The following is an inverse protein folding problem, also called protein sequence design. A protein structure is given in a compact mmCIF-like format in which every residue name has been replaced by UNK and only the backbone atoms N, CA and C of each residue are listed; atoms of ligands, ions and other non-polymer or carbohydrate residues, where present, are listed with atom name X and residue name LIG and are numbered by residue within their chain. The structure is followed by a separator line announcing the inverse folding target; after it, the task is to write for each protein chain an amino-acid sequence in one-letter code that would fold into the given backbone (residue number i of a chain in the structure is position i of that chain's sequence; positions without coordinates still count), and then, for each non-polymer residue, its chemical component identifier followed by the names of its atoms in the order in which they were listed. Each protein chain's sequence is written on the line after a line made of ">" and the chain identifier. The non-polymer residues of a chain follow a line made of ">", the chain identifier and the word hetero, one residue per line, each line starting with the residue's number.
data_IF_096965395462
#
_entry.id   IF_096965395462
#
_cell.length_a   1.000
_cell.length_b   1.000
_cell.length_c   1.000
_cell.angle_alpha   90.00
_cell.angle_beta   90.00
_cell.angle_gamma   90.00
#
_symmetry.space_group_name_H-M   'P 1'
#
loop_
_entity.id
_entity.type
_entity.pdbx_description
1 polymer ?
#
# COMPACT_ATOMS: atom_id res chain seq x y z
N UNK A 1 -3.55 79.13 42.56
CA UNK A 1 -2.64 77.39 43.44
C UNK A 1 -3.66 76.73 43.61
N UNK A 2 -3.73 75.88 42.44
CA UNK A 2 -4.24 73.93 42.81
C UNK A 2 -2.77 73.15 41.71
N UNK A 3 -2.35 72.50 42.62
CA UNK A 3 -1.35 71.78 41.58
C UNK A 3 -1.76 70.39 41.48
N UNK A 4 -2.20 70.27 39.99
CA UNK A 4 -2.64 68.78 39.66
C UNK A 4 -1.56 67.75 39.25
N UNK A 5 -1.47 67.06 40.09
CA UNK A 5 -0.68 65.49 39.95
C UNK A 5 -0.66 64.82 38.53
N UNK A 6 0.36 64.80 38.28
CA UNK A 6 0.44 63.77 36.80
C UNK A 6 0.91 62.17 37.31
N UNK A 7 0.15 61.44 36.88
CA UNK A 7 0.62 59.96 37.15
C UNK A 7 1.09 59.05 35.85
N UNK A 8 2.58 58.82 36.08
CA UNK A 8 2.78 58.03 35.17
C UNK A 8 2.33 56.60 34.29
N UNK A 9 2.21 56.49 33.18
CA UNK A 9 1.49 55.30 32.34
C UNK A 9 2.97 54.41 32.22
N UNK A 10 2.64 53.38 33.07
CA UNK A 10 3.74 52.24 32.96
C UNK A 10 3.27 51.14 31.68
N UNK A 11 4.04 50.87 30.65
CA UNK A 11 4.40 50.40 29.74
C UNK A 11 4.33 48.73 30.03
N UNK A 12 3.79 48.18 29.67
CA UNK A 12 3.73 46.78 30.05
C UNK A 12 4.19 46.10 28.54
N UNK A 13 5.16 45.12 28.53
CA UNK A 13 5.86 44.96 27.61
C UNK A 13 4.59 43.72 27.13
N UNK A 14 4.71 43.35 25.38
CA UNK A 14 4.03 42.84 24.95
C UNK A 14 4.58 41.57 24.39
N UNK A 15 4.63 40.56 25.18
CA UNK A 15 5.28 38.94 25.00
C UNK A 15 4.63 38.98 23.47
N UNK A 16 5.57 38.71 22.40
CA UNK A 16 5.47 38.09 21.04
C UNK A 16 5.32 36.64 21.12
N UNK A 17 3.43 36.00 20.48
CA UNK A 17 4.02 34.80 20.34
C UNK A 17 4.45 34.58 19.24
N UNK A 18 5.65 33.74 19.75
CA UNK A 18 6.27 33.19 18.54
C UNK A 18 5.30 31.80 17.99
N UNK A 19 5.06 32.09 16.73
CA UNK A 19 4.67 31.03 15.65
C UNK A 19 5.31 29.92 16.23
N UNK A 20 4.82 28.91 16.47
CA UNK A 20 5.30 27.36 17.05
C UNK A 20 5.01 27.10 15.19
N UNK A 21 5.75 26.54 14.54
CA UNK A 21 5.93 25.90 13.05
C UNK A 21 5.62 24.40 14.00
N UNK A 22 4.05 23.87 13.91
CA UNK A 22 3.80 22.68 14.20
C UNK A 22 4.84 21.43 13.43
N UNK A 23 5.49 20.52 13.46
CA UNK A 23 6.18 20.02 12.57
C UNK A 23 4.91 19.07 11.87
N UNK A 24 5.11 19.31 10.34
CA UNK A 24 3.91 18.42 9.19
C UNK A 24 4.58 16.87 9.34
N UNK A 25 4.03 16.13 10.00
CA UNK A 25 3.95 14.64 9.94
C UNK A 25 3.85 14.89 8.77
N UNK A 26 5.04 13.83 8.39
CA UNK A 26 5.61 13.45 7.26
C UNK A 26 6.05 11.72 7.25
N UNK A 27 5.19 11.49 6.38
CA UNK A 27 5.57 9.25 6.33
C UNK A 27 6.92 9.04 5.07
N UNK A 28 7.65 10.24 4.80
CA UNK A 28 8.76 9.74 3.56
C UNK A 28 9.60 10.73 3.89
N UNK A 29 11.06 10.19 3.45
CA UNK A 29 12.71 11.08 3.64
C UNK A 29 12.01 12.27 2.43
N UNK A 30 12.43 13.32 2.72
CA UNK A 30 12.55 14.52 1.54
C UNK A 30 13.47 14.26 0.23
N UNK A 31 14.53 13.02 0.54
CA UNK A 31 15.20 12.97 -0.78
C UNK A 31 15.30 11.00 -0.49
N UNK A 32 14.87 10.91 -1.61
CA UNK A 32 15.47 9.16 -1.63
C UNK A 32 15.90 8.99 -3.42
N UNK A 33 16.20 7.62 -3.58
CA UNK A 33 15.98 6.86 -4.58
C UNK A 33 14.85 5.91 -4.30
N UNK A 34 13.68 5.95 -5.42
CA UNK A 34 12.83 5.18 -4.88
C UNK A 34 12.52 4.14 -6.16
N UNK A 35 12.50 2.42 -5.82
CA UNK A 35 12.59 1.32 -6.67
C UNK A 35 10.84 1.08 -6.54
N UNK A 36 10.48 1.08 -7.60
CA UNK A 36 8.46 0.52 -8.16
C UNK A 36 8.62 -0.60 -8.39
N UNK A 37 7.55 -1.33 -7.91
CA UNK A 37 7.25 -2.79 -8.57
C UNK A 37 6.02 -2.83 -8.43
N UNK A 38 5.79 -2.45 -9.84
CA UNK A 38 3.95 -2.33 -10.32
C UNK A 38 3.53 -3.59 -10.65
N UNK A 39 2.64 -3.60 -10.30
CA UNK A 39 1.43 -4.54 -10.81
C UNK A 39 1.02 -4.54 -12.45
N UNK A 40 0.74 -3.06 -12.57
CA UNK A 40 0.05 -2.92 -14.19
C UNK A 40 0.49 -1.92 -15.16
N UNK A 41 0.32 -2.52 -16.38
CA UNK A 41 1.17 -1.87 -17.40
C UNK A 41 1.24 -0.12 -17.20
N UNK A 42 2.18 1.01 -17.09
CA UNK A 42 1.89 2.24 -16.81
C UNK A 42 2.96 2.36 -15.33
N UNK A 43 3.06 1.60 -14.51
CA UNK A 43 4.12 2.23 -13.60
C UNK A 43 3.41 2.24 -12.28
N UNK A 44 3.87 2.59 -11.29
CA UNK A 44 3.08 2.59 -10.33
C UNK A 44 3.15 3.83 -9.51
N UNK A 45 4.37 5.00 -10.26
CA UNK A 45 5.06 5.96 -9.80
C UNK A 45 3.80 7.20 -9.72
N UNK A 46 2.48 7.25 -10.59
CA UNK A 46 1.75 8.70 -10.20
C UNK A 46 0.37 8.38 -8.91
N UNK A 47 0.60 6.83 -8.39
CA UNK A 47 0.06 6.26 -7.83
C UNK A 47 -0.15 7.04 -6.36
N UNK A 48 -0.55 7.08 -5.53
CA UNK A 48 -0.61 8.11 -4.47
C UNK A 48 -0.37 9.92 -4.58
N UNK A 49 -0.92 10.06 -5.58
CA UNK A 49 -0.88 11.49 -6.26
C UNK A 49 0.35 11.62 -6.44
N UNK A 50 1.43 10.54 -6.49
CA UNK A 50 2.71 10.87 -7.31
C UNK A 50 3.56 11.39 -6.14
N UNK A 51 3.17 11.22 -5.34
CA UNK A 51 3.91 11.67 -3.35
C UNK A 51 5.33 11.13 -3.40
N UNK A 52 5.12 9.58 -3.77
CA UNK A 52 5.92 8.96 -3.70
C UNK A 52 7.11 9.14 -4.36
N UNK A 53 6.80 9.68 -5.59
CA UNK A 53 7.86 9.67 -6.67
C UNK A 53 7.65 11.75 -7.28
N UNK A 54 7.85 12.63 -5.66
CA UNK A 54 8.13 13.60 -6.31
C UNK A 54 9.37 14.30 -6.74
N UNK A 55 9.68 15.46 -7.24
CA UNK A 55 11.03 15.65 -8.01
C UNK A 55 11.79 15.77 -6.98
N UNK A 56 11.64 15.56 -6.01
CA UNK A 56 13.12 15.13 -4.94
C UNK A 56 13.32 13.51 -4.55
N UNK A 57 12.90 12.88 -4.94
CA UNK A 57 12.61 11.04 -4.94
C UNK A 57 12.31 10.53 -6.24
N UNK A 58 13.36 10.08 -6.82
CA UNK A 58 14.05 9.38 -8.83
C UNK A 58 13.32 8.42 -8.16
N UNK A 59 12.07 8.02 -9.12
CA UNK A 59 11.22 6.52 -9.28
C UNK A 59 12.36 5.96 -10.50
N UNK A 60 12.37 5.23 -10.21
CA UNK A 60 12.74 3.59 -11.40
C UNK A 60 12.42 2.39 -11.15
N UNK A 61 11.34 2.08 -12.07
CA UNK A 61 10.83 0.65 -12.20
C UNK A 61 11.89 -0.58 -12.06
N UNK A 62 11.67 -1.35 -11.33
CA UNK A 62 12.17 -2.71 -11.34
C UNK A 62 10.90 -3.70 -11.31
N UNK A 63 11.32 -4.04 -13.67
CA UNK A 63 10.57 -4.18 -13.85
C UNK A 63 10.64 -6.10 -13.57
N UNK A 64 9.33 -6.62 -13.11
CA UNK A 64 9.30 -7.92 -12.90
C UNK A 64 8.31 -8.92 -13.28
N UNK A 65 8.75 -10.55 -13.61
CA UNK A 65 7.41 -11.37 -14.24
C UNK A 65 6.63 -10.99 -12.65
N UNK A 66 5.18 -10.60 -12.67
CA UNK A 66 4.47 -10.65 -11.26
C UNK A 66 4.24 -12.06 -11.49
N UNK A 67 3.83 -12.71 -11.75
CA UNK A 67 4.02 -14.56 -11.83
C UNK A 67 4.80 -14.99 -10.83
N UNK A 68 5.95 -14.67 -11.04
CA UNK A 68 7.18 -15.33 -10.58
C UNK A 68 7.89 -14.61 -9.41
N UNK A 69 7.35 -14.18 -8.41
CA UNK A 69 7.55 -13.56 -6.64
C UNK A 69 9.06 -14.13 -6.56
N UNK A 70 9.47 -14.93 -6.57
CA UNK A 70 11.25 -15.02 -6.04
C UNK A 70 12.09 -14.14 -7.14
N UNK A 71 11.71 -14.49 -8.45
CA UNK A 71 12.26 -13.07 -9.59
C UNK A 71 12.43 -12.21 -9.13
N UNK A 72 11.17 -11.44 -8.95
CA UNK A 72 11.48 -10.23 -8.03
C UNK A 72 11.92 -10.23 -7.17
N UNK A 73 11.83 -10.82 -6.21
CA UNK A 73 12.84 -10.37 -4.85
C UNK A 73 14.22 -10.58 -5.59
N UNK A 74 14.53 -11.46 -5.59
CA UNK A 74 16.12 -11.34 -6.40
C UNK A 74 16.53 -10.09 -7.42
N UNK A 75 15.93 -9.88 -8.40
CA UNK A 75 15.84 -8.98 -9.12
C UNK A 75 15.38 -7.10 -8.47
N UNK A 76 15.01 -7.32 -7.58
CA UNK A 76 14.96 -6.00 -5.68
C UNK A 76 16.18 -5.99 -5.53
N UNK A 77 16.53 -7.25 -4.61
CA UNK A 77 17.74 -7.16 -4.20
C UNK A 77 19.15 -6.52 -4.95
N UNK A 78 18.87 -7.07 -6.20
CA UNK A 78 20.30 -6.68 -7.11
C UNK A 78 20.14 -5.29 -7.42
N UNK A 79 18.64 -4.58 -7.68
CA UNK A 79 18.82 -2.99 -7.53
C UNK A 79 19.22 -2.57 -6.51
N UNK A 80 18.32 -2.95 -4.80
CA UNK A 80 18.89 -2.62 -4.17
C UNK A 80 20.65 -1.98 -3.37
N UNK A 81 21.50 -2.93 -4.18
CA UNK A 81 22.47 -3.19 -4.11
C UNK A 81 23.47 -2.55 -5.14
N UNK A 82 22.47 -1.90 -6.12
CA UNK A 82 23.63 -0.95 -6.77
C UNK A 82 23.69 0.14 -6.54
N UNK A 83 25.00 1.17 -7.02
CA UNK A 83 25.23 2.17 -6.26
C UNK A 83 24.45 3.42 -6.73
N UNK A 84 23.91 4.35 -5.44
CA UNK A 84 23.01 5.42 -5.22
C UNK A 84 23.35 6.33 -6.79
N UNK A 85 22.67 6.54 -7.63
CA UNK A 85 22.49 7.64 -8.44
C UNK A 85 23.26 8.63 -8.05
N UNK A 86 22.83 8.92 -7.35
CA UNK A 86 23.01 10.87 -6.24
C UNK A 86 23.92 10.27 -5.56
N UNK A 87 25.25 10.48 -5.41
CA UNK A 87 25.96 10.54 -4.13
C UNK A 87 25.55 11.12 -2.58
N UNK A 88 24.66 12.07 -2.62
CA UNK A 88 24.70 12.92 -1.96
C UNK A 88 23.01 12.71 -1.62
N UNK A 89 22.46 11.40 -1.89
CA UNK A 89 20.91 10.90 -1.30
C UNK A 89 21.67 9.27 -0.69
N UNK A 90 21.55 9.10 0.58
CA UNK A 90 21.68 7.72 1.48
C UNK A 90 20.41 7.17 1.48
N UNK A 91 19.12 7.76 1.28
CA UNK A 91 18.10 7.07 1.25
C UNK A 91 17.45 6.39 0.30
N UNK A 92 16.42 4.74 0.45
CA UNK A 92 16.01 4.66 -0.35
C UNK A 92 14.68 4.34 0.12
N UNK A 93 13.58 3.98 -1.23
CA UNK A 93 12.24 3.76 -0.88
C UNK A 93 11.88 2.40 -1.85
N UNK A 94 11.20 1.54 -1.34
CA UNK A 94 10.70 0.54 -2.52
C UNK A 94 9.47 0.84 -2.38
N UNK A 95 8.68 0.80 -3.25
CA UNK A 95 7.49 1.32 -3.57
C UNK A 95 6.99 0.03 -4.38
N UNK A 96 6.41 -0.95 -3.48
CA UNK A 96 5.33 -1.87 -3.61
C UNK A 96 4.19 -1.74 -4.52
N UNK A 97 3.22 -2.34 -4.80
CA UNK A 97 1.74 -2.41 -5.75
C UNK A 97 1.23 -3.85 -5.67
N UNK A 98 0.78 -4.39 -4.48
CA UNK A 98 -0.15 -5.61 -4.82
C UNK A 98 0.65 -6.83 -5.08
N UNK A 99 1.15 -7.58 -5.86
CA UNK A 99 1.64 -8.39 -6.02
C UNK A 99 3.46 -7.76 -5.62
N UNK A 100 3.68 -6.56 -5.82
CA UNK A 100 4.76 -5.50 -5.77
C UNK A 100 5.04 -6.06 -4.20
N UNK A 101 4.16 -5.44 -3.56
CA UNK A 101 4.24 -5.50 -2.26
C UNK A 101 4.60 -6.42 -1.60
N UNK A 102 3.86 -7.86 -1.77
CA UNK A 102 4.37 -8.95 -2.03
C UNK A 102 5.97 -9.29 -1.71
N UNK A 103 6.42 -9.08 -3.16
CA UNK A 103 7.70 -8.90 -3.57
C UNK A 103 8.86 -8.12 -2.34
N UNK A 104 8.38 -6.98 -1.92
CA UNK A 104 9.01 -6.23 -1.11
C UNK A 104 9.05 -6.58 0.46
N UNK A 105 7.75 -7.90 0.69
CA UNK A 105 7.88 -7.90 1.87
C UNK A 105 8.47 -9.07 1.73
N UNK A 106 8.80 -10.60 1.31
CA UNK A 106 9.50 -11.29 0.54
C UNK A 106 11.43 -10.68 0.70
N UNK A 107 11.47 -9.62 0.34
CA UNK A 107 13.03 -8.95 0.29
C UNK A 107 13.42 -9.01 1.84
N UNK A 108 12.20 -8.48 2.53
CA UNK A 108 12.24 -8.30 3.92
C UNK A 108 12.56 -9.64 5.13
N UNK A 109 12.41 -10.31 4.50
CA UNK A 109 12.02 -11.83 5.28
C UNK A 109 13.47 -12.82 4.45
N UNK A 110 14.22 -12.49 3.68
CA UNK A 110 14.95 -13.18 2.76
C UNK A 110 16.11 -12.24 3.04
N UNK A 111 16.56 -11.08 2.92
CA UNK A 111 17.77 -10.03 2.36
C UNK A 111 17.85 -9.09 3.75
N UNK A 112 16.58 -9.00 4.73
CA UNK A 112 16.98 -7.34 5.53
C UNK A 112 17.92 -8.42 6.79
N UNK A 113 18.64 -7.33 7.20
CA UNK A 113 19.67 -7.63 8.03
C UNK A 113 20.98 -8.46 7.75
N UNK A 114 21.25 -8.69 6.37
CA UNK A 114 21.98 -10.12 5.92
C UNK A 114 22.94 -9.11 5.29
N UNK A 115 24.56 -9.87 5.36
CA UNK A 115 25.40 -9.12 4.80
C UNK A 115 25.65 -7.89 3.53
N UNK A 116 25.57 -6.94 3.26
CA UNK A 116 25.63 -6.00 2.27
C UNK A 116 23.99 -5.67 1.80
N UNK A 117 22.88 -5.72 2.78
CA UNK A 117 21.60 -5.48 2.49
C UNK A 117 22.09 -3.99 3.02
N UNK A 118 21.10 -2.60 2.42
CA UNK A 118 20.66 -1.42 2.72
C UNK A 118 20.27 -1.92 4.14
N UNK A 119 20.82 -0.72 4.93
CA UNK A 119 20.49 -0.49 6.55
C UNK A 119 18.93 -0.13 6.50
N UNK A 120 18.60 -0.33 8.09
CA UNK A 120 16.68 0.49 8.18
C UNK A 120 17.26 1.81 8.30
N UNK A 121 18.42 1.90 8.44
CA UNK A 121 18.70 3.96 8.35
C UNK A 121 18.45 4.42 6.87
N UNK A 122 18.68 3.37 5.68
CA UNK A 122 18.48 4.18 4.92
C UNK A 122 17.97 3.25 3.50
N UNK A 123 16.68 2.52 4.68
CA UNK A 123 16.01 2.04 3.43
C UNK A 123 14.64 1.65 4.05
N UNK A 124 13.40 2.41 3.25
CA UNK A 124 12.44 2.27 4.00
C UNK A 124 11.34 1.43 2.67
N UNK A 125 9.88 1.01 3.14
CA UNK A 125 9.15 0.62 1.98
C UNK A 125 7.71 1.27 1.92
N UNK A 126 6.96 1.69 0.87
CA UNK A 126 5.77 2.11 1.05
C UNK A 126 5.22 0.65 0.13
N UNK A 127 3.59 0.19 0.79
CA UNK A 127 3.12 -0.73 0.11
C UNK A 127 1.86 -0.47 -0.18
N UNK A 128 1.10 -0.52 -1.09
CA UNK A 128 -0.73 0.25 -1.28
C UNK A 128 -1.08 -1.44 -2.03
N UNK A 129 -2.15 -1.58 -1.65
CA UNK A 129 -3.18 -2.46 -1.82
C UNK A 129 -2.50 -4.04 -1.58
N UNK A 130 -1.64 -3.70 -0.50
CA UNK A 130 -0.88 -4.85 0.26
C UNK A 130 -1.50 -6.30 0.58
N UNK A 131 -1.20 -7.25 -0.15
CA UNK A 131 -2.12 -8.61 0.35
C UNK A 131 -2.16 -9.51 1.59
N UNK A 132 -0.67 -9.33 2.03
CA UNK A 132 -0.07 -9.89 3.25
C UNK A 132 0.01 -8.81 4.35
N UNK A 133 -0.87 -7.29 4.28
CA UNK A 133 -1.12 -6.38 5.23
C UNK A 133 -1.68 -7.01 6.37
N UNK A 134 -1.38 -6.77 7.80
CA UNK A 134 -1.46 -7.19 9.15
C UNK A 134 -2.93 -6.96 9.63
N UNK A 135 -3.41 -6.40 9.28
CA UNK A 135 -5.16 -5.90 9.42
C UNK A 135 -5.58 -5.87 8.01
N UNK A 136 -6.48 -7.03 7.86
CA UNK A 136 -7.66 -7.39 6.90
C UNK A 136 -6.59 -7.45 5.44
N UNK A 137 -5.41 -7.79 5.12
CA UNK A 137 -4.47 -8.42 4.66
C UNK A 137 -5.15 -10.15 4.13
N UNK A 138 -5.70 -10.18 2.88
CA UNK A 138 -6.32 -11.13 1.98
C UNK A 138 -5.53 -12.15 2.30
N UNK A 139 -4.19 -12.40 2.62
CA UNK A 139 -3.34 -13.65 2.85
C UNK A 139 -3.10 -13.59 3.86
N UNK A 140 -3.08 -13.24 5.17
CA UNK A 140 -2.97 -13.03 6.75
C UNK A 140 -3.28 -14.54 6.90
N UNK A 141 -4.64 -15.16 6.75
CA UNK A 141 -5.30 -16.24 6.75
C UNK A 141 -4.61 -17.31 6.48
N UNK A 142 -3.44 -17.14 5.39
CA UNK A 142 -2.67 -18.22 4.98
C UNK A 142 -1.34 -18.37 5.51
N UNK A 143 -1.27 -17.69 6.52
CA UNK A 143 -0.14 -17.52 7.36
C UNK A 143 0.72 -16.31 6.77
N UNK A 144 0.93 -15.37 5.39
CA UNK A 144 1.69 -14.65 4.99
C UNK A 144 1.43 -13.25 5.45
N UNK A 145 2.08 -12.82 6.36
CA UNK A 145 1.67 -11.50 7.10
C UNK A 145 3.12 -10.41 6.80
N UNK A 146 3.58 -8.80 6.45
CA UNK A 146 4.32 -8.33 6.84
C UNK A 146 4.79 -8.64 7.73
N UNK A 147 6.55 -9.41 8.32
CA UNK A 147 6.95 -9.65 9.13
C UNK A 147 7.54 -8.68 10.46
N UNK A 148 7.66 -8.97 11.76
CA UNK A 148 8.02 -7.40 12.50
C UNK A 148 9.68 -6.94 12.24
N UNK A 149 9.83 -5.68 12.02
CA UNK A 149 11.15 -5.61 10.99
C UNK A 149 11.62 -3.98 12.11
N UNK A 150 12.89 -4.11 11.38
CA UNK A 150 13.72 -2.36 12.03
C UNK A 150 13.00 -1.67 11.05
N UNK A 151 12.88 -2.01 9.66
CA UNK A 151 12.95 -1.41 8.25
C UNK A 151 11.38 -0.07 8.88
N UNK A 152 11.47 1.08 8.29
CA UNK A 152 10.19 1.73 8.16
C UNK A 152 8.83 1.08 6.71
N UNK A 153 7.79 0.77 7.41
CA UNK A 153 6.71 0.31 6.72
C UNK A 153 5.66 1.42 6.50
N UNK A 154 5.25 1.87 5.35
CA UNK A 154 4.03 2.13 5.19
C UNK A 154 3.12 1.58 4.36
N UNK A 155 1.96 1.18 5.38
CA UNK A 155 1.37 0.01 4.50
C UNK A 155 -0.23 1.02 4.47
N UNK A 156 -0.35 1.55 3.25
CA UNK A 156 -1.98 1.72 2.88
C UNK A 156 -3.13 0.78 2.14
N UNK A 157 -3.90 0.86 2.94
CA UNK A 157 -5.13 0.30 2.03
C UNK A 157 -6.48 1.32 1.77
N UNK A 158 -6.64 1.12 0.74
CA UNK A 158 -8.87 0.85 0.55
C UNK A 158 -9.56 0.17 0.91
N UNK A 159 -10.42 0.99 2.06
CA UNK A 159 -11.55 0.18 2.29
C UNK A 159 -12.47 -0.98 0.80
N UNK A 160 -12.53 -1.91 1.40
CA UNK A 160 -12.63 -3.30 0.21
C UNK A 160 -11.84 -2.78 -1.15
N UNK A 161 -10.92 -2.93 -0.65
CA UNK A 161 -9.72 -3.48 -1.23
C UNK A 161 -9.85 -5.33 -1.00
N UNK A 162 -9.90 -5.94 -2.22
CA UNK A 162 -9.84 -7.12 -1.66
C UNK A 162 -8.68 -7.34 -1.30
N UNK A 163 -7.13 -7.00 -1.94
CA UNK A 163 -5.95 -7.62 -1.28
C UNK A 163 -6.27 -7.33 0.14
N UNK A 164 -6.31 -5.99 0.21
CA UNK A 164 -5.81 -5.11 1.75
C UNK A 164 -6.63 -4.87 3.00
N UNK A 165 -7.83 -5.13 2.00
CA UNK A 165 -9.12 -5.32 2.81
C UNK A 165 -10.30 -6.37 3.29
N UNK A 166 -10.02 -7.49 3.06
CA UNK A 166 -10.41 -8.83 2.74
C UNK A 166 -11.59 -8.75 4.44
N UNK A 167 -12.68 -9.44 3.87
CA UNK A 167 -14.13 -9.27 4.99
C UNK A 167 -13.22 -10.82 6.07
N UNK A 168 -13.84 -10.62 7.63
CA UNK A 168 -13.23 -11.33 8.56
C UNK A 168 -14.29 -12.68 8.40
N UNK A 169 -15.18 -12.33 8.41
CA UNK A 169 -16.43 -13.05 8.11
C UNK A 169 -17.07 -14.05 7.04
N UNK A 170 -17.36 -14.68 6.66
CA UNK A 170 -17.98 -15.38 5.37
C UNK A 170 -19.58 -14.58 5.13
N UNK A 171 -19.34 -13.53 4.27
CA UNK A 171 -20.61 -13.14 4.51
C UNK A 171 -21.03 -12.96 2.78
N UNK A 172 -22.08 -13.44 1.93
CA UNK A 172 -22.14 -13.42 0.49
C UNK A 172 -21.67 -12.14 0.17
N UNK A 173 -22.71 -10.86 0.56
CA UNK A 173 -22.35 -9.66 -0.02
C UNK A 173 -21.23 -9.00 0.20
N UNK A 174 -20.85 -9.24 1.22
CA UNK A 174 -19.28 -8.26 1.37
C UNK A 174 -18.34 -9.29 0.30
N UNK A 175 -18.58 -10.80 0.15
CA UNK A 175 -17.39 -11.02 -0.50
C UNK A 175 -17.95 -10.38 -2.28
N UNK A 176 -18.79 -10.56 -2.37
CA UNK A 176 -19.39 -9.78 -4.00
C UNK A 176 -18.90 -8.71 -3.67
N UNK A 177 -18.90 -7.80 -2.68
CA UNK A 177 -18.30 -6.20 -2.77
C UNK A 177 -16.81 -6.35 -2.60
N UNK A 178 -16.24 -7.18 -2.02
CA UNK A 178 -14.14 -7.17 -2.42
C UNK A 178 -14.06 -7.66 -3.47
N UNK A 179 -15.32 -8.42 -4.09
CA UNK A 179 -14.77 -9.12 -6.07
C UNK A 179 -14.85 -7.76 -6.61
N UNK A 180 -15.72 -6.54 -6.57
CA UNK A 180 -15.81 -4.99 -7.29
C UNK A 180 -15.20 -4.91 -6.86
N UNK A 181 -14.54 -4.46 -5.27
CA UNK A 181 -13.62 -3.51 -4.91
C UNK A 181 -11.94 -4.17 -5.72
N UNK A 182 -11.63 -5.31 -6.46
CA UNK A 182 -11.23 -5.73 -6.95
C UNK A 182 -11.10 -5.58 -8.25
N UNK A 183 -11.83 -4.58 -8.99
CA UNK A 183 -12.22 -4.06 -10.10
C UNK A 183 -11.88 -2.59 -10.24
N UNK A 184 -12.38 -2.11 -8.91
CA UNK A 184 -12.39 -0.42 -9.07
C UNK A 184 -11.79 -0.02 -8.16
N UNK A 185 -11.63 -0.60 -6.71
CA UNK A 185 -11.09 0.21 -5.59
C UNK A 185 -8.93 -0.50 -5.39
N UNK A 186 -8.86 -1.78 -5.90
CA UNK A 186 -7.72 -2.50 -5.84
C UNK A 186 -6.93 -1.60 -6.91
N UNK A 187 -7.40 -1.34 -8.26
CA UNK A 187 -6.62 -1.10 -9.27
C UNK A 187 -6.44 0.60 -9.82
N UNK A 188 -7.08 1.08 -8.60
CA UNK A 188 -6.38 2.80 -8.47
C UNK A 188 -6.63 3.18 -7.02
N UNK A 189 -5.06 3.25 -7.17
CA UNK A 189 -4.25 4.41 -6.26
C UNK A 189 -4.06 5.81 -6.25
N UNK A 190 -4.17 5.89 -7.89
CA UNK A 190 -3.95 6.97 -8.10
C UNK A 190 -4.18 8.51 -7.56
N UNK A 191 -5.60 8.28 -6.97
CA UNK A 191 -6.13 9.85 -6.95
C UNK A 191 -5.91 10.26 -5.08
N UNK A 192 -5.76 8.86 -4.32
CA UNK A 192 -5.33 8.49 -2.61
C UNK A 192 -4.13 9.52 -2.26
N UNK A 193 -4.68 10.66 -1.43
CA UNK A 193 -4.33 11.62 -0.70
C UNK A 193 -3.71 11.14 0.90
N UNK A 194 -2.58 10.61 1.10
CA UNK A 194 -2.10 10.41 2.08
C UNK A 194 -2.05 11.17 3.05
N UNK A 195 -2.45 12.46 2.70
CA UNK A 195 -2.62 13.95 4.08
C UNK A 195 -3.82 13.78 3.97
N UNK A 196 -4.90 13.00 3.71
CA UNK A 196 -6.36 13.33 3.68
C UNK A 196 -7.07 13.59 5.15
N UNK A 197 -7.53 14.24 5.94
CA UNK A 197 -7.47 14.16 7.24
C UNK A 197 -9.29 13.02 7.43
N UNK A 198 -9.54 12.88 6.35
CA UNK A 198 -10.49 11.16 6.72
C UNK A 198 -9.92 9.74 6.53
N UNK A 199 -8.61 10.31 6.60
CA UNK A 199 -7.62 8.75 6.94
C UNK A 199 -7.89 8.09 7.87
N UNK A 200 -7.82 7.19 8.51
CA UNK A 200 -7.55 6.77 9.94
C UNK A 200 -5.80 6.22 9.44
N UNK A 201 -4.88 6.98 10.85
CA UNK A 201 -3.54 6.40 10.30
C UNK A 201 -2.89 6.48 12.06
N UNK A 202 -2.40 5.54 11.92
CA UNK A 202 -1.85 4.71 13.25
C UNK A 202 -0.38 3.82 12.81
N UNK A 203 0.55 3.88 13.94
CA UNK A 203 1.58 3.43 14.22
C UNK A 203 1.73 1.67 15.18
N UNK A 204 2.30 1.11 14.64
CA UNK A 204 2.58 -0.57 15.06
C UNK A 204 3.71 -0.79 14.87
N UNK A 205 4.96 -0.61 16.24
CA UNK A 205 6.49 -1.19 16.04
C UNK A 205 6.93 0.09 14.90
N UNK A 206 7.27 -0.28 13.08
CA UNK A 206 7.68 0.18 12.65
C UNK A 206 6.77 0.32 11.08
N UNK A 207 5.82 -0.18 11.55
CA UNK A 207 4.82 -0.30 10.38
C UNK A 207 4.21 1.37 10.73
N UNK A 208 3.95 1.93 10.30
CA UNK A 208 2.47 3.41 9.51
C UNK A 208 1.69 2.51 8.40
N UNK A 209 0.38 2.64 9.55
CA UNK A 209 -0.69 2.15 8.65
C UNK A 209 -1.69 3.39 8.54
N UNK A 210 -1.63 3.39 6.71
CA UNK A 210 -2.67 4.25 6.20
C UNK A 210 -4.04 3.70 5.71
N UNK A 211 -5.28 3.73 6.71
CA UNK A 211 -6.27 3.08 6.06
C UNK A 211 -7.72 3.98 5.73
N UNK A 212 -7.68 4.14 4.41
CA UNK A 212 -8.59 4.96 3.43
C UNK A 212 -10.17 4.87 2.73
N UNK A 213 -10.61 5.36 3.78
CA UNK A 213 -12.03 4.78 3.99
C UNK A 213 -12.54 4.86 2.46
N UNK A 214 -13.58 4.39 1.85
CA UNK A 214 -14.69 4.42 0.69
C UNK A 214 -16.08 5.27 0.82
N UNK A 215 -16.59 6.40 -0.20
CA UNK A 215 -17.68 6.71 -0.01
C UNK A 215 -18.93 5.40 0.08
N UNK A 216 -18.58 5.27 -1.65
CA UNK A 216 -19.63 4.52 -2.00
C UNK A 216 -18.97 2.91 -2.05
N UNK A 217 -19.76 1.80 -1.97
CA UNK A 217 -19.61 0.65 -2.03
C UNK A 217 -19.26 0.39 -3.54
N UNK A 218 -18.16 -0.42 -3.53
CA UNK A 218 -18.20 -0.84 -5.43
C UNK A 218 -18.60 -1.66 -5.78
N UNK A 219 -19.59 -2.67 -5.47
CA UNK A 219 -20.49 -3.62 -5.51
C UNK A 219 -21.80 -2.55 -6.18
N UNK A 220 -22.23 -1.32 -6.34
CA UNK A 220 -23.01 -0.63 -6.68
C UNK A 220 -22.47 0.14 -7.97
N UNK A 221 -21.17 0.28 -7.83
CA UNK A 221 -20.59 1.42 -9.35
C UNK A 221 -21.02 1.22 -10.56
N UNK A 222 -21.26 -0.67 -11.35
CA UNK A 222 -21.81 -0.65 -12.14
C UNK A 222 -23.20 -0.04 -12.45
N UNK A 223 -24.16 0.23 -11.35
CA UNK A 223 -25.05 0.64 -11.57
C UNK A 223 -25.31 2.44 -11.46
N UNK A 224 -23.94 2.85 -11.18
CA UNK A 224 -23.57 4.47 -11.35
C UNK A 224 -23.26 4.21 -12.82
N UNK A 225 -22.64 3.70 -13.48
CA UNK A 225 -21.79 3.52 -14.90
C UNK A 225 -23.69 3.34 -16.01
N UNK A 226 -24.44 3.25 -15.44
CA UNK A 226 -25.67 2.94 -16.54
C UNK A 226 -26.67 3.81 -15.87
N UNK A 227 -26.17 4.56 -15.46
CA UNK A 227 -27.12 5.89 -15.20
C UNK A 227 -27.81 5.51 -14.43
N UNK A 228 -27.91 4.43 -13.24
CA UNK A 228 -28.74 4.25 -12.08
C UNK A 228 -28.59 5.13 -10.94
N UNK A 229 -27.68 5.98 -10.91
CA UNK A 229 -27.11 6.76 -9.79
C UNK A 229 -27.59 6.84 -8.19
N UNK A 230 -28.92 7.40 -8.89
CA UNK A 230 -30.00 7.67 -7.42
C UNK A 230 -30.66 6.42 -6.69
N UNK A 231 -30.70 5.00 -8.01
CA UNK A 231 -31.01 3.96 -7.13
C UNK A 231 -29.59 3.20 -5.99
N UNK A 232 -28.32 3.43 -6.57
CA UNK A 232 -27.10 3.05 -6.69
C UNK A 232 -27.07 3.73 -5.17
N UNK A 233 -27.14 5.18 -4.57
CA UNK A 233 -27.05 5.96 -3.68
C UNK A 233 -28.22 5.82 -2.82
N UNK A 234 -29.40 5.18 -2.74
CA UNK A 234 -30.38 4.77 -1.91
C UNK A 234 -29.80 3.35 -0.80
N UNK A 235 -29.41 2.72 -2.16
CA UNK A 235 -29.00 0.89 -1.57
C UNK A 235 -27.28 1.43 -0.71
N UNK A 236 -27.03 2.38 -0.89
CA UNK A 236 -25.47 2.01 -0.27
C UNK A 236 -25.03 2.54 0.89
N UNK A 237 -26.02 3.47 1.97
CA UNK A 237 -25.82 2.93 3.05
C UNK A 237 -26.35 1.97 3.55
N UNK A 238 -27.72 1.84 3.39
CA UNK A 238 -28.23 0.24 3.77
C UNK A 238 -27.51 -1.12 3.58
N UNK A 239 -26.74 -1.27 2.15
CA UNK A 239 -25.87 -2.22 1.91
C UNK A 239 -24.35 -2.34 2.90
N UNK A 240 -24.11 -0.78 2.79
CA UNK A 240 -23.06 -1.12 3.63
C UNK A 240 -22.82 -1.09 4.61
N UNK A 241 -23.78 -0.95 5.68
CA UNK A 241 -24.23 -1.65 7.29
C UNK A 241 -23.96 -3.55 7.04
N UNK A 242 -24.70 -3.37 6.17
CA UNK A 242 -24.97 -5.08 5.94
C UNK A 242 -23.04 -5.73 5.58
N UNK A 243 -22.61 -5.05 4.72
CA UNK A 243 -20.95 -5.29 4.22
C UNK A 243 -20.30 -5.07 5.12
N UNK A 244 -20.46 -4.09 5.63
CA UNK A 244 -19.71 -3.61 7.02
C UNK A 244 -19.62 -4.99 8.72
N UNK A 245 -20.70 -5.34 8.66
CA UNK A 245 -20.84 -6.37 9.77
C UNK A 245 -20.26 -7.52 9.64
N UNK A 246 -19.53 -8.06 8.40
CA UNK A 246 -18.22 -8.70 7.79
C UNK A 246 -16.72 -8.79 7.92
N UNK A 247 -16.82 -7.41 8.62
CA UNK A 247 -15.24 -6.88 9.24
C UNK A 247 -14.94 -6.81 10.51
N UNK A 248 -13.77 -6.52 10.90
CA UNK A 248 -13.26 -6.29 12.34
C UNK A 248 -12.35 -4.81 11.98
N UNK A 249 -13.00 -3.93 12.72
CA UNK A 249 -12.87 -2.66 12.61
C UNK A 249 -11.74 -2.09 14.11
N UNK A 250 -11.95 -2.95 14.83
CA UNK A 250 -11.45 -2.40 16.13
C UNK A 250 -10.19 -2.41 16.56
N UNK A 251 -9.25 -2.53 14.98
CA UNK A 251 -7.79 -1.84 15.50
C UNK A 251 -7.51 -0.13 14.82
N UNK A 252 -8.59 0.02 14.11
CA UNK A 252 -8.89 1.13 13.73
C UNK A 252 -8.86 2.31 14.86
N UNK A 253 -8.08 3.66 15.02
CA UNK A 253 -8.29 4.59 15.74
C UNK A 253 -10.04 5.19 15.87
N UNK A 254 -9.92 5.38 16.93
CA UNK A 254 -11.68 5.69 17.64
C UNK A 254 -11.90 6.98 16.21
N UNK A 255 -11.02 7.94 15.68
CA UNK A 255 -11.21 9.22 14.92
C UNK A 255 -10.46 8.94 13.71
N UNK A 256 -10.70 9.34 12.43
CA UNK A 256 -9.72 9.88 11.73
C UNK A 256 -9.06 10.42 11.93
N UNK A 257 -8.11 10.85 11.09
CA UNK A 257 -6.89 11.56 11.13
C UNK A 257 -4.90 11.32 11.39
N UNK A 258 -4.31 12.26 11.69
CA UNK A 258 -2.80 12.12 11.16
C UNK A 258 -2.74 11.19 13.03
N UNK A 259 -1.77 10.40 13.07
CA UNK A 259 -0.90 9.98 14.62
C UNK A 259 -0.98 11.32 15.37
N UNK A 260 -1.82 11.44 16.43
CA UNK A 260 -1.43 12.77 17.75
C UNK A 260 0.32 12.65 17.33
N UNK A 261 0.96 13.78 17.13
CA UNK A 261 2.38 13.83 17.73
C UNK A 261 2.52 13.63 18.63
N UNK A 262 3.74 13.04 18.96
CA UNK A 262 4.11 12.74 20.44
C UNK A 262 4.33 13.67 21.16
N UNK A 263 3.73 13.55 22.32
CA UNK A 263 4.29 14.61 23.08
C UNK A 263 5.42 14.89 23.79
N UNK A 264 5.90 16.35 23.90
CA UNK A 264 7.27 16.20 23.90
C UNK A 264 7.69 15.69 25.34
N UNK A 265 8.63 14.60 25.45
CA UNK A 265 9.30 13.96 26.38
C UNK A 265 9.63 15.53 27.18
N UNK A 266 8.46 15.43 28.73
CA UNK A 266 9.28 16.06 29.97
C UNK A 266 10.43 16.01 29.85
N UNK A 267 10.78 17.77 29.59
CA UNK A 267 12.52 17.68 29.50
C UNK A 267 12.94 17.35 31.38
N UNK A 268 14.25 16.57 30.96
CA UNK A 268 14.70 16.32 32.62
C UNK A 268 15.28 17.79 33.38
N UNK A 269 14.21 17.90 34.46
CA UNK A 269 14.37 18.99 34.88
C UNK A 269 16.18 19.21 35.82
N UNK A 270 16.53 20.51 34.84
CA UNK A 270 17.69 20.56 35.16
C UNK A 270 18.43 20.33 36.27
N UNK A 271 19.72 19.88 36.78
CA UNK A 271 20.14 20.09 38.73
C UNK A 271 20.48 21.10 38.95
N UNK A 272 19.87 21.42 40.20
CA UNK A 272 20.08 22.76 40.85
C UNK A 272 21.78 23.40 40.54
N UNK A 273 21.68 24.42 39.76
CA UNK A 273 23.29 25.06 39.88
C UNK A 273 24.07 25.25 41.12
N UNK A 274 24.77 24.63 40.78
CA UNK A 274 26.19 24.64 41.76
C UNK A 274 26.88 26.02 41.68
N UNK A 275 27.24 26.89 42.90
CA UNK A 275 27.40 28.60 42.22
C UNK A 275 29.09 28.21 41.94
N UNK A 276 29.40 29.13 40.59
CA UNK A 276 30.89 29.34 40.49
C UNK A 276 31.29 29.96 41.12
N UNK A 277 32.81 29.31 41.38
CA UNK A 277 34.08 30.04 42.05
C UNK A 277 34.31 31.34 41.44
N UNK A 278 34.76 32.62 41.90
CA UNK A 278 35.73 33.92 41.78
C UNK A 278 36.52 33.71 40.81
N UNK A 279 36.60 34.48 39.96
CA UNK A 279 37.91 34.83 39.05
C UNK A 279 39.27 34.99 40.46
N UNK A 280 40.26 34.67 39.85
CA UNK A 280 41.30 35.17 40.46
C UNK A 280 42.19 35.31 39.28
N UNK A 281 42.97 36.60 39.37
CA UNK A 281 43.97 37.43 38.20
C UNK A 281 45.27 36.67 38.27
N UNK A 282 45.87 37.25 36.97
CA UNK A 282 46.83 36.49 36.03
C UNK A 282 48.28 36.97 36.95
N UNK A 283 49.25 36.04 36.78
CA UNK A 283 50.69 36.51 36.47
C UNK A 283 50.95 35.88 35.16
N UNK A 284 52.00 36.75 34.41
CA UNK A 284 53.42 36.33 33.65
C UNK A 284 54.12 35.77 33.48
N UNK A 285 54.48 35.19 31.58
CA UNK A 285 55.51 34.74 31.39
C UNK A 285 56.73 34.68 32.10
N UNK A 286 57.74 33.78 31.69
CA UNK A 286 58.52 34.11 30.59
C UNK A 286 59.24 33.04 29.84
N UNK A 287 59.74 33.38 28.79
CA UNK A 287 60.31 32.79 27.79
C UNK A 287 61.51 31.86 27.84
N UNK A 288 62.31 31.40 27.10
CA UNK A 288 62.14 29.70 26.78
C UNK A 288 63.39 28.90 26.70
N UNK A 289 63.54 27.64 26.78
CA UNK A 289 65.04 26.89 26.64
C UNK A 289 65.03 25.97 25.37
N UNK A 290 66.57 25.52 24.91
CA UNK A 290 66.81 25.17 23.59
C UNK A 290 66.56 23.26 23.83
N UNK A 291 66.29 22.78 22.66
CA UNK A 291 66.74 21.04 22.43
C UNK A 291 66.17 21.02 21.03
N UNK A 292 67.26 20.77 20.03
CA UNK A 292 67.58 20.28 18.65
C UNK A 292 67.48 18.56 18.90
N UNK A 293 66.73 18.17 17.77
CA UNK A 293 67.10 17.04 16.84
C UNK A 293 66.64 16.77 15.55
N UNK A 294 67.01 17.06 14.35
CA UNK A 294 66.82 16.37 13.53
C UNK A 294 66.06 15.29 12.40
N UNK A 295 66.12 16.00 11.27
CA UNK A 295 64.89 15.17 9.86
C UNK A 295 65.84 13.42 9.78
N UNK A 296 64.84 13.27 9.21
CA UNK A 296 65.55 12.01 7.86
C UNK A 296 64.10 11.52 7.03
N UNK A 297 64.71 11.94 6.08
CA UNK A 297 63.51 11.67 4.84
C UNK A 297 63.83 10.20 4.04
N UNK A 298 63.09 9.52 3.78
CA UNK A 298 63.16 8.44 2.20
C UNK A 298 62.06 8.57 1.65
N UNK A 299 62.16 8.55 0.44
CA UNK A 299 61.43 8.27 -0.97
C UNK A 299 61.73 6.97 -1.53
N UNK A 300 60.63 6.29 -1.99
CA UNK A 300 61.03 5.60 -2.91
C UNK A 300 59.55 5.40 -3.95
N UNK A 301 59.29 6.12 -5.13
CA UNK A 301 59.03 5.63 -6.28
C UNK A 301 58.95 3.62 -6.83
N UNK A 302 57.90 3.26 -6.95
CA UNK A 302 57.64 2.31 -8.24
C UNK A 302 56.34 2.50 -8.81
N UNK A 303 56.26 2.38 -10.24
CA UNK A 303 54.97 2.05 -10.70
C UNK A 303 55.37 0.81 -11.97
N UNK A 304 54.49 0.01 -12.14
CA UNK A 304 54.04 -0.25 -13.23
C UNK A 304 52.77 -1.10 -13.94
N UNK A 305 51.37 -0.36 -14.53
CA UNK A 305 51.12 -0.73 -16.04
C UNK A 305 50.42 -2.11 -15.95
N UNK A 306 49.55 -2.01 -16.76
CA UNK A 306 48.72 -2.62 -17.95
C UNK A 306 47.47 -3.89 -17.34
N UNK A 307 46.57 -4.29 -18.06
CA UNK A 307 46.11 -4.23 -19.42
C UNK A 307 44.38 -4.30 -19.02
N UNK A 308 43.64 -3.55 -19.70
CA UNK A 308 42.51 -3.75 -21.00
C UNK A 308 41.57 -5.36 -20.75
N UNK A 309 40.42 -4.85 -21.19
CA UNK A 309 39.14 -4.98 -22.11
C UNK A 309 37.80 -5.44 -21.89
N UNK A 310 37.35 -4.79 -23.15
CA UNK A 310 35.76 -4.67 -23.19
C UNK A 310 35.15 -6.26 -23.24
N UNK A 311 33.86 -6.49 -23.20
CA UNK A 311 32.54 -6.41 -23.67
C UNK A 311 31.53 -6.43 -23.63
N UNK A 312 30.69 -5.71 -24.51
CA UNK A 312 29.24 -5.09 -24.18
C UNK A 312 28.46 -6.32 -25.09
N UNK A 313 27.05 -5.59 -24.43
CA UNK A 313 25.68 -6.50 -24.75
C UNK A 313 25.55 -7.68 -25.29
N UNK A 314 24.24 -8.73 -25.45
CA UNK A 314 23.23 -8.84 -26.38
C UNK A 314 22.50 -9.35 -25.34
N UNK A 315 21.01 -8.79 -25.93
CA UNK A 315 19.45 -8.84 -25.77
C UNK A 315 19.38 -9.75 -26.25
N UNK A 316 18.63 -11.28 -26.20
CA UNK A 316 17.92 -11.70 -27.55
C UNK A 316 16.37 -12.71 -27.19
N UNK A 317 15.35 -12.00 -26.89
CA UNK A 317 14.00 -12.34 -26.86
C UNK A 317 13.67 -13.89 -26.77
N UNK A 318 12.62 -14.51 -26.32
CA UNK A 318 11.45 -15.20 -26.70
C UNK A 318 10.66 -15.70 -25.28
N UNK A 319 9.09 -15.64 -25.76
CA UNK A 319 8.16 -16.36 -24.88
C UNK A 319 8.02 -17.64 -24.81
N UNK A 320 7.14 -18.15 -23.85
CA UNK A 320 6.13 -18.97 -23.22
C UNK A 320 6.89 -20.02 -22.64
N UNK A 321 6.49 -20.58 -21.01
CA UNK A 321 6.18 -21.71 -20.24
C UNK A 321 5.89 -21.21 -19.05
N UNK A 322 4.78 -21.95 -18.67
CA UNK A 322 4.03 -22.53 -17.43
C UNK A 322 5.70 -23.00 -16.01
N UNK A 323 4.75 -23.03 -14.83
CA UNK A 323 5.86 -23.16 -13.90
C UNK A 323 6.67 -24.27 -13.59
N UNK A 324 7.79 -24.34 -13.52
CA UNK A 324 8.48 -25.37 -12.80
C UNK A 324 8.19 -25.11 -11.38
N UNK A 325 8.24 -26.97 -10.79
CA UNK A 325 8.27 -27.25 -9.21
C UNK A 325 9.67 -27.35 -8.77
N UNK A 326 9.81 -27.04 -7.90
CA UNK A 326 11.23 -27.33 -7.14
C UNK A 326 11.58 -28.64 -7.12
N UNK A 327 12.84 -29.44 -7.12
CA UNK A 327 13.44 -30.76 -7.65
C UNK A 327 13.91 -30.78 -5.92
N UNK A 328 13.59 -31.69 -5.09
CA UNK A 328 14.44 -32.02 -4.17
C UNK A 328 14.82 -33.98 -3.87
N UNK A 329 15.94 -34.12 -3.80
CA UNK A 329 16.50 -35.22 -4.16
C UNK A 329 17.04 -35.73 -2.72
N UNK A 330 16.17 -37.37 -2.68
CA UNK A 330 16.74 -38.58 -1.93
C UNK A 330 16.22 -38.64 -0.28
N UNK A 331 16.61 -39.77 0.06
CA UNK A 331 16.66 -41.01 -0.51
C UNK A 331 15.75 -41.86 -0.17
N UNK A 332 15.91 -43.38 -0.69
CA UNK A 332 14.93 -44.62 -1.14
C UNK A 332 14.65 -44.89 0.20
N UNK A 333 13.70 -46.06 0.21
CA UNK A 333 13.40 -47.47 0.46
C UNK A 333 11.79 -48.42 0.17
N UNK A 334 12.88 -49.54 -0.78
CA UNK A 334 11.39 -50.38 -1.36
C UNK A 334 10.11 -50.68 -0.69
N UNK A 335 9.27 -50.79 -1.50
CA UNK A 335 7.85 -52.08 -1.29
C UNK A 335 7.01 -52.08 -2.23
N UNK A 336 7.06 -53.33 -2.73
CA UNK A 336 6.09 -53.76 -3.67
C UNK A 336 4.97 -53.40 -3.56
N UNK A 337 3.82 -53.45 -4.33
CA UNK A 337 2.76 -54.36 -4.70
C UNK A 337 2.04 -54.02 -6.06
N UNK A 338 1.57 -55.11 -6.93
CA UNK A 338 0.95 -54.75 -7.86
C UNK A 338 -0.89 -54.51 -7.71
N UNK A 339 -1.37 -53.99 -9.23
CA UNK A 339 -2.48 -54.23 -9.66
C UNK A 339 -3.37 -52.89 -9.86
N UNK A 340 -4.34 -52.98 -10.65
CA UNK A 340 -4.50 -53.70 -12.44
C UNK A 340 -5.62 -52.25 -12.92
N UNK A 341 -5.80 -52.57 -14.30
CA UNK A 341 -7.02 -51.72 -14.94
C UNK A 341 -7.48 -50.86 -15.39
N UNK A 342 -7.65 -49.96 -16.03
CA UNK A 342 -8.10 -49.75 -17.81
C UNK A 342 -8.93 -48.87 -17.80
N UNK A 343 -8.00 -47.48 -18.69
CA UNK A 343 -9.10 -46.61 -19.21
C UNK A 343 -9.23 -46.64 -20.76
N UNK A 344 -10.58 -46.34 -21.09
CA UNK A 344 -10.86 -46.41 -22.48
C UNK A 344 -11.08 -45.17 -22.82
N UNK A 345 -10.35 -44.67 -24.11
CA UNK A 345 -10.34 -44.07 -24.77
C UNK A 345 -11.96 -43.82 -25.35
N UNK A 346 -12.33 -42.48 -25.53
CA UNK A 346 -13.17 -42.21 -26.76
C UNK A 346 -12.77 -40.56 -27.20
N UNK A 347 -13.03 -40.55 -28.77
CA UNK A 347 -12.35 -39.70 -29.54
C UNK A 347 -13.41 -38.35 -29.41
N UNK A 348 -12.46 -37.11 -30.60
CA UNK A 348 -13.40 -36.60 -31.35
C UNK A 348 -13.23 -36.31 -32.71
N UNK A 349 -14.04 -36.50 -33.64
CA UNK A 349 -13.67 -35.41 -34.74
C UNK A 349 -14.77 -35.56 -36.17
N UNK A 350 -15.67 -34.46 -36.50
CA UNK A 350 -15.71 -34.03 -37.77
C UNK A 350 -16.47 -34.65 -38.57
N UNK A 351 -17.28 -34.08 -39.29
CA UNK A 351 -17.29 -33.21 -40.31
C UNK A 351 -17.96 -32.32 -41.16
N UNK A 352 -18.41 -31.63 -42.18
CA UNK A 352 -19.60 -30.87 -42.68
C UNK A 352 -20.03 -31.02 -43.76
N UNK A 353 -21.40 -29.86 -44.24
CA UNK A 353 -21.99 -29.27 -45.37
C UNK A 353 -22.93 -29.85 -45.71
N UNK A 354 -24.64 -29.49 -45.93
CA UNK A 354 -24.89 -28.99 -47.20
C UNK A 354 -26.02 -28.22 -46.91
N UNK A 355 -26.74 -27.40 -48.09
CA UNK A 355 -27.30 -25.95 -48.56
C UNK A 355 -28.64 -26.47 -48.27
N UNK A 356 -29.46 -25.97 -48.15
CA UNK A 356 -31.32 -24.97 -49.30
C UNK A 356 -32.19 -24.21 -48.64
N UNK A 357 -32.05 -23.12 -49.19
CA UNK A 357 -33.25 -21.94 -49.42
C UNK A 357 -34.90 -21.80 -49.70
N UNK A 358 -34.61 -20.60 -48.83
CA UNK A 358 -36.21 -19.86 -49.91
C UNK A 358 -37.71 -20.09 -48.58
N UNK A 359 -38.55 -19.65 -48.70
CA UNK A 359 -38.47 -17.81 -48.10
C UNK A 359 -40.02 -17.40 -47.75
N UNK A 360 -39.77 -16.68 -47.58
CA UNK A 360 -41.14 -15.57 -47.08
C UNK A 360 -42.43 -15.19 -48.15
N UNK A 361 -43.49 -14.79 -47.36
CA UNK A 361 -43.72 -13.58 -47.23
C UNK A 361 -45.20 -13.23 -45.88
N UNK A 362 -45.13 -11.98 -45.67
CA UNK A 362 -46.15 -11.57 -44.92
C UNK A 362 -47.45 -11.24 -45.91
N UNK A 363 -48.68 -11.30 -44.85
CA UNK A 363 -49.36 -10.10 -44.94
C UNK A 363 -50.71 -10.62 -44.29
N UNK A 364 -52.05 -9.40 -43.87
CA UNK A 364 -53.00 -9.21 -43.96
C UNK A 364 -53.96 -9.87 -42.27
N UNK A 365 -54.38 -8.59 -41.78
CA UNK A 365 -55.62 -8.83 -41.26
C UNK A 365 -56.71 -7.98 -42.16
N UNK A 366 -58.39 -7.56 -42.21
CA UNK A 366 -58.97 -7.78 -40.57
C UNK A 366 -60.47 -8.71 -40.57
N UNK A 367 -60.99 -8.74 -39.55
CA UNK A 367 -62.29 -8.33 -39.43
C UNK A 367 -63.08 -8.80 -37.75
N UNK A 368 -63.87 -7.91 -37.36
CA UNK A 368 -65.02 -7.70 -36.63
C UNK A 368 -65.74 -9.30 -36.77
N UNK A 369 -66.41 -9.70 -35.66
CA UNK A 369 -67.95 -9.84 -34.90
C UNK A 369 -68.04 -9.70 -33.51
N UNK A 370 -69.50 -8.80 -33.15
CA UNK A 370 -69.58 -8.81 -31.92
C UNK A 370 -70.52 -9.65 -32.05
N UNK A 371 -71.11 -10.24 -30.38
CA UNK A 371 -72.02 -10.27 -29.89
C UNK A 371 -71.94 -11.27 -28.80
N UNK A 372 -73.19 -10.30 -27.35
CA UNK A 372 -73.32 -10.66 -26.24
C UNK A 372 -74.34 -11.49 -26.10
N UNK A 373 -73.93 -11.86 -24.78
CA UNK A 373 -75.19 -12.52 -23.91
C UNK A 373 -75.09 -12.82 -22.60
N UNK A 374 -75.79 -12.62 -21.58
CA UNK A 374 -76.18 -13.30 -20.48
C UNK A 374 -75.56 -12.39 -18.57
N UNK A 375 -76.79 -11.70 -18.69
CA UNK A 375 -76.44 -11.55 -17.05
C UNK A 375 -76.89 -12.92 -16.32
N UNK A 376 -76.76 -12.89 -14.97
CA UNK A 376 -77.75 -13.17 -14.39
C UNK A 376 -76.42 -12.99 -12.25
N UNK A 377 -77.06 -11.76 -11.82
CA UNK A 377 -76.61 -11.47 -10.38
C UNK A 377 -77.83 -12.57 -9.93
N UNK A 378 -77.39 -13.10 -8.24
CA UNK A 378 -77.84 -12.94 -7.55
C UNK A 378 -77.32 -13.42 -5.91
N UNK A 379 -77.63 -12.47 -5.18
CA UNK A 379 -77.22 -11.75 -4.29
C UNK A 379 -77.98 -12.45 -3.07
N UNK A 380 -76.81 -11.59 -1.86
CA UNK A 380 -77.04 -11.65 -0.29
C UNK A 380 -76.71 -13.43 0.46
N UNK A 381 -76.61 -13.10 1.68
CA UNK A 381 -76.39 -12.10 2.80
C UNK A 381 -75.73 -12.63 4.10
N UNK A 382 -75.55 -11.53 4.72
CA UNK A 382 -74.86 -11.43 6.01
C UNK A 382 -73.90 -12.51 6.69
N UNK A 383 -73.05 -11.55 7.66
CA UNK A 383 -73.26 -10.20 8.22
C UNK A 383 -72.13 -10.58 9.52
N UNK A 384 -71.44 -9.46 9.86
CA UNK A 384 -70.38 -9.35 10.85
C UNK A 384 -71.29 -9.58 12.16
N UNK A 385 -70.11 -8.82 13.35
CA UNK A 385 -68.71 -8.55 13.46
C UNK A 385 -68.02 -9.06 14.87
N UNK A 386 -67.06 -8.06 15.13
CA UNK A 386 -66.50 -8.03 16.68
C UNK A 386 -65.89 -8.55 17.37
N UNK A 387 -65.09 -8.57 17.99
CA UNK A 387 -63.44 -9.08 19.00
C UNK A 387 -62.30 -8.80 19.22
N UNK A 388 -62.15 -6.95 19.72
CA UNK A 388 -60.66 -6.93 20.17
C UNK A 388 -60.33 -7.31 21.29
N UNK A 389 -58.93 -8.16 21.06
CA UNK A 389 -58.00 -7.95 22.35
C UNK A 389 -56.62 -8.12 21.98
#
# INVERSE_FOLDING_TARGET
>A
MVAAASAPLIALPVVGSVPYAEAEFSFLPDKARVLTLSLLPGGNDDDLRGEVCSAQRECSSVPYPYLLRTHGVSLLDTALRQPMPDPEQSRQIVFGYSQGARVAVNWIEEYGGTEGAPGPEDLSFVLIGNPTRKHGGAHVGWGEAVPETDYEVLDVARQYDLAADFPDKLHLLALANVFAGFAFVHADYEDVDLHDPANYVWTEGKTTYVFVPTENLPLLEPLRWVGLTGLADALNGPLKEIVESAYDRSYLPARPGMPAEPEPEPEPEEPPTEPEPEPEEPPTDPEPEDGSETAQLVSVDDDPKDDAKDVEENLGSALAGQPDEELVDEPAEESEQESTEEETEEESAEEAEQESTEEAPEDEAPDDDEQESGADQDSSSDGGPSGDE
#
